data_IF_289939608904
#
_entry.id   IF_289939608904
#
_cell.length_a   1.000
_cell.length_b   1.000
_cell.length_c   1.000
_cell.angle_alpha   90.00
_cell.angle_beta   90.00
_cell.angle_gamma   90.00
#
_symmetry.space_group_name_H-M   'P 1'
#
loop_
_entity.id
_entity.type
_entity.pdbx_description
1 polymer ?
#
# COMPACT_ATOMS: atom_id res chain seq x y z
N UNK A 1 0.72 -19.08 17.06
CA UNK A 1 -0.58 -18.19 15.74
C UNK A 1 -1.31 -17.60 16.64
N UNK A 2 -2.07 -17.61 17.41
CA UNK A 2 -3.05 -16.90 18.28
C UNK A 2 -2.49 -15.23 18.87
N UNK A 3 -1.51 -15.47 18.94
CA UNK A 3 -0.41 -14.39 20.31
C UNK A 3 0.03 -13.60 18.78
N UNK A 4 0.52 -13.93 18.07
CA UNK A 4 0.82 -13.61 16.83
C UNK A 4 0.24 -12.84 15.83
N UNK A 5 -1.21 -13.05 15.80
CA UNK A 5 -2.49 -12.73 15.35
C UNK A 5 -3.15 -11.54 15.88
N UNK A 6 -3.08 -11.53 17.66
CA UNK A 6 -3.14 -10.48 18.60
C UNK A 6 -2.61 -9.88 18.60
N UNK A 7 -1.44 -9.66 18.40
CA UNK A 7 -0.55 -8.86 18.56
C UNK A 7 -0.60 -7.83 17.86
N UNK A 8 -0.97 -8.45 16.10
CA UNK A 8 -1.24 -7.63 15.04
C UNK A 8 -2.54 -6.72 14.56
N UNK A 9 -3.36 -7.36 15.29
CA UNK A 9 -4.92 -6.66 15.62
C UNK A 9 -4.74 -5.49 16.79
N UNK A 10 -4.01 -5.93 17.42
CA UNK A 10 -3.94 -4.76 18.60
C UNK A 10 -2.97 -3.59 18.04
N UNK A 11 -2.33 -4.01 17.23
CA UNK A 11 -1.40 -2.74 16.95
C UNK A 11 -2.06 -2.23 15.61
N UNK A 12 -2.97 -2.81 14.63
CA UNK A 12 -3.80 -2.26 14.02
C UNK A 12 -4.46 -0.88 14.62
N UNK A 13 -5.35 -1.90 15.46
CA UNK A 13 -6.48 -1.22 16.37
C UNK A 13 -5.85 0.13 17.24
N UNK A 14 -4.63 -0.11 17.78
CA UNK A 14 -3.52 1.62 18.11
C UNK A 14 -3.41 2.07 16.97
N UNK A 15 -2.79 1.97 15.99
CA UNK A 15 -2.96 2.50 14.63
C UNK A 15 -4.25 3.22 14.61
N UNK A 16 -5.17 2.92 14.25
CA UNK A 16 -6.53 3.24 14.29
C UNK A 16 -7.30 4.07 15.09
N UNK A 17 -6.66 4.12 16.25
CA UNK A 17 -7.28 4.99 17.27
C UNK A 17 -6.49 5.93 17.56
N UNK A 18 -5.14 6.51 17.27
CA UNK A 18 -4.20 7.28 17.51
C UNK A 18 -4.92 8.21 16.47
N UNK A 19 -5.77 8.76 16.45
CA UNK A 19 -6.08 10.21 15.71
C UNK A 19 -4.77 11.00 15.25
N UNK A 20 -4.53 11.42 16.52
CA UNK A 20 -2.42 12.15 16.17
C UNK A 20 -2.02 11.68 15.11
N UNK A 21 -1.98 10.31 14.90
CA UNK A 21 -1.85 10.21 13.90
C UNK A 21 -1.56 10.27 12.77
N UNK A 22 -2.62 9.71 12.71
CA UNK A 22 -4.10 10.84 11.34
C UNK A 22 -3.50 11.85 10.84
N UNK A 23 -3.81 12.77 11.90
CA UNK A 23 -3.62 14.25 12.25
C UNK A 23 -2.30 14.61 11.54
N UNK A 24 -1.38 14.37 12.11
CA UNK A 24 0.09 14.30 12.32
C UNK A 24 1.06 14.29 10.48
N UNK A 25 0.20 12.80 10.22
CA UNK A 25 0.41 12.48 8.89
C UNK A 25 -0.52 13.24 7.28
N UNK A 26 -1.46 13.77 7.88
CA UNK A 26 -2.39 14.68 7.36
C UNK A 26 -1.40 16.24 7.03
N UNK A 27 -1.31 16.60 8.16
CA UNK A 27 -0.39 17.52 8.05
C UNK A 27 0.94 17.75 7.28
N UNK A 28 1.80 16.49 7.33
CA UNK A 28 2.67 16.40 6.27
C UNK A 28 2.38 16.22 5.24
N UNK A 29 1.73 16.02 4.96
CA UNK A 29 0.69 15.30 2.90
C UNK A 29 0.06 16.62 3.02
N UNK A 30 -0.32 17.87 3.83
CA UNK A 30 -0.90 18.96 3.31
C UNK A 30 0.00 20.46 2.92
N UNK A 31 1.73 20.13 3.86
CA UNK A 31 2.41 20.51 3.34
C UNK A 31 2.96 20.54 2.21
N UNK A 32 3.00 19.25 1.76
CA UNK A 32 3.91 18.57 0.42
C UNK A 32 2.40 19.07 -0.23
N UNK A 33 1.44 19.02 -0.40
CA UNK A 33 0.43 19.79 -1.87
C UNK A 33 0.55 21.08 -1.58
N UNK A 34 0.68 21.88 -0.48
CA UNK A 34 0.92 23.55 -0.26
C UNK A 34 1.88 23.59 -1.37
N UNK A 35 2.88 22.99 -0.88
CA UNK A 35 4.63 23.08 -1.96
C UNK A 35 3.83 22.96 -3.56
N UNK A 36 3.25 21.20 -3.79
CA UNK A 36 3.09 21.08 -4.95
C UNK A 36 2.30 22.35 -5.77
N UNK A 37 1.53 23.16 -5.12
CA UNK A 37 0.36 23.79 -5.95
C UNK A 37 1.07 25.04 -6.03
N UNK A 38 1.88 25.54 -5.04
CA UNK A 38 2.76 26.47 -5.24
C UNK A 38 3.79 26.21 -6.62
N UNK A 39 4.07 25.35 -6.69
CA UNK A 39 5.68 24.92 -7.70
C UNK A 39 4.97 24.82 -9.38
N UNK A 40 3.43 23.98 -9.15
CA UNK A 40 2.83 23.96 -10.42
C UNK A 40 1.22 24.70 -10.09
N UNK A 41 1.48 25.75 -10.23
CA UNK A 41 0.06 26.48 -10.10
C UNK A 41 -0.99 25.77 -11.13
N UNK A 42 -0.33 25.62 -12.35
CA UNK A 42 -1.18 25.13 -13.71
C UNK A 42 -2.01 23.33 -13.36
N UNK A 43 -1.01 22.80 -12.17
CA UNK A 43 -1.75 21.75 -12.06
C UNK A 43 -3.29 21.35 -11.36
N UNK A 44 -4.17 20.66 -11.39
CA UNK A 44 -5.26 20.52 -10.31
C UNK A 44 -4.24 18.89 -9.34
N UNK A 45 -4.44 19.37 -8.41
CA UNK A 45 -4.08 18.23 -7.51
C UNK A 45 -5.35 17.73 -6.75
N UNK A 46 -5.78 16.19 -6.46
CA UNK A 46 -6.26 15.69 -5.79
C UNK A 46 -5.77 15.14 -5.00
N UNK A 47 -5.56 14.54 -3.52
CA UNK A 47 -5.22 13.98 -2.11
C UNK A 47 -6.14 13.08 -1.74
N UNK A 48 -5.80 11.85 -1.88
CA UNK A 48 -6.88 10.97 -1.49
C UNK A 48 -5.81 9.79 -0.38
N UNK A 49 -6.31 9.60 1.09
CA UNK A 49 -5.80 8.75 2.14
C UNK A 49 -6.99 7.48 2.17
N UNK A 50 -5.67 6.80 3.04
CA UNK A 50 -6.81 5.34 3.38
C UNK A 50 -5.83 4.72 4.42
N UNK A 51 -6.32 4.02 5.04
CA UNK A 51 -6.29 2.69 6.11
C UNK A 51 -6.80 1.64 5.51
N UNK A 52 -6.03 0.81 5.09
CA UNK A 52 -6.76 -0.55 4.60
C UNK A 52 -7.41 -1.15 6.37
N UNK A 53 -8.76 -1.52 5.46
CA UNK A 53 -9.82 -1.69 6.28
C UNK A 53 -9.18 -3.39 7.17
N UNK A 54 -9.33 -3.12 8.58
CA UNK A 54 -9.44 -4.54 9.50
C UNK A 54 -9.58 -6.14 8.78
N UNK A 55 -10.79 -6.03 7.89
CA UNK A 55 -11.07 -7.63 7.54
C UNK A 55 -9.61 -7.94 6.05
N UNK A 56 -9.47 -6.73 5.45
CA UNK A 56 -8.40 -6.43 4.22
C UNK A 56 -7.07 -6.56 4.75
N UNK A 57 -6.76 -6.28 5.62
CA UNK A 57 -5.57 -6.25 6.62
C UNK A 57 -5.30 -7.87 7.05
N UNK A 58 -6.27 -8.70 7.69
CA UNK A 58 -6.26 -10.03 8.28
C UNK A 58 -6.16 -10.63 6.94
N UNK A 59 -7.31 -10.70 5.81
CA UNK A 59 -6.71 -11.15 4.37
C UNK A 59 -5.42 -11.47 4.34
N UNK A 60 -4.61 -10.24 4.03
CA UNK A 60 -3.12 -10.29 3.81
C UNK A 60 -2.58 -10.93 5.07
N UNK A 61 -2.40 -10.73 6.08
CA UNK A 61 -1.75 -11.17 7.41
C UNK A 61 -2.06 -12.81 7.03
N UNK A 62 -2.85 -13.28 6.61
CA UNK A 62 -3.19 -14.51 6.71
C UNK A 62 -2.13 -15.38 5.08
N UNK A 63 -2.37 -14.49 4.04
CA UNK A 63 -1.58 -14.94 3.05
C UNK A 63 0.23 -14.64 3.33
N UNK A 64 0.51 -13.72 4.04
CA UNK A 64 1.97 -13.64 4.27
C UNK A 64 2.69 -14.17 5.86
N UNK A 65 1.86 -14.49 6.65
CA UNK A 65 2.20 -14.66 8.10
C UNK A 65 1.73 -16.74 7.81
N UNK A 66 0.51 -17.00 7.44
CA UNK A 66 0.11 -18.20 7.49
C UNK A 66 0.89 -18.73 6.65
N UNK A 67 0.90 -18.45 5.46
CA UNK A 67 1.61 -18.93 4.38
C UNK A 67 3.33 -19.27 4.35
N UNK A 68 3.59 -18.36 4.94
CA UNK A 68 5.38 -18.15 5.94
C UNK A 68 5.57 -19.71 6.62
N UNK A 69 4.47 -19.99 7.93
CA UNK A 69 4.04 -20.31 8.54
C UNK A 69 4.32 -21.46 8.13
N UNK A 70 3.73 -22.37 7.10
CA UNK A 70 3.17 -23.51 6.29
C UNK A 70 4.65 -23.93 5.51
N UNK A 71 5.47 -22.79 5.04
CA UNK A 71 6.12 -23.20 3.90
C UNK A 71 7.60 -23.19 4.57
N UNK A 72 7.65 -22.75 6.38
CA UNK A 72 8.71 -22.89 6.70
C UNK A 72 9.04 -24.24 7.40
N UNK A 73 7.54 -24.61 7.99
CA UNK A 73 7.63 -25.99 8.37
C UNK A 73 7.56 -27.18 7.46
N UNK A 74 7.17 -26.86 6.26
CA UNK A 74 7.64 -28.02 5.22
C UNK A 74 9.00 -28.35 5.56
N UNK A 75 9.28 -27.09 4.80
CA UNK A 75 11.42 -26.77 4.81
C UNK A 75 12.00 -27.22 6.02
N UNK A 76 12.02 -27.19 7.07
CA UNK A 76 12.77 -27.34 8.26
C UNK A 76 11.79 -28.37 8.99
N UNK A 77 10.61 -28.88 8.86
CA UNK A 77 10.06 -29.48 10.28
C UNK A 77 9.92 -29.19 11.66
N UNK A 78 10.12 -27.79 11.33
CA UNK A 78 9.82 -27.28 12.66
C UNK A 78 9.19 -25.85 12.57
N UNK A 79 8.50 -25.56 13.51
CA UNK A 79 7.66 -24.13 13.26
C UNK A 79 8.77 -22.99 13.91
N UNK A 80 8.58 -22.40 12.45
CA UNK A 80 9.40 -20.33 13.17
C UNK A 80 9.27 -20.16 14.10
N UNK A 81 10.59 -19.24 14.65
CA UNK A 81 10.41 -18.58 15.88
C UNK A 81 9.19 -17.16 15.88
N UNK A 82 8.94 -17.09 17.26
CA UNK A 82 8.03 -16.06 17.36
C UNK A 82 8.82 -14.33 16.75
N UNK A 83 10.14 -14.56 16.88
CA UNK A 83 10.78 -13.17 16.79
C UNK A 83 10.79 -13.35 14.75
N UNK A 84 11.18 -14.30 14.51
CA UNK A 84 11.33 -14.59 12.64
C UNK A 84 9.70 -13.73 12.23
N UNK A 85 8.29 -14.74 12.73
CA UNK A 85 6.93 -13.93 12.18
C UNK A 85 6.97 -12.57 13.25
N UNK A 86 7.23 -11.90 13.53
CA UNK A 86 7.29 -10.61 14.02
C UNK A 86 7.79 -9.95 13.03
N UNK A 87 9.58 -10.41 12.64
CA UNK A 87 10.02 -9.64 11.85
C UNK A 87 9.11 -9.65 9.92
N UNK A 88 8.17 -10.88 9.53
CA UNK A 88 7.32 -10.84 8.94
C UNK A 88 5.96 -10.09 8.82
N UNK A 89 5.54 -9.31 10.22
CA UNK A 89 4.44 -8.57 10.28
C UNK A 89 5.08 -7.15 9.85
N UNK A 90 6.65 -6.72 9.77
CA UNK A 90 7.22 -5.62 9.19
C UNK A 90 7.18 -5.55 7.76
N UNK A 91 6.34 -6.79 6.57
CA UNK A 91 6.39 -6.64 5.49
C UNK A 91 4.83 -5.37 5.30
N UNK A 92 4.34 -5.48 6.10
CA UNK A 92 3.10 -4.53 5.95
C UNK A 92 3.42 -3.05 5.57
N UNK A 93 3.23 -2.89 4.21
CA UNK A 93 3.73 -1.57 3.80
C UNK A 93 2.83 -0.65 3.00
N UNK A 94 1.54 -1.79 3.15
CA UNK A 94 0.48 -0.53 2.41
C UNK A 94 -0.90 -0.98 3.18
N UNK A 95 -0.66 -0.73 4.31
CA UNK A 95 -1.51 -0.29 5.69
C UNK A 95 -2.26 1.13 5.47
N UNK A 96 -1.16 1.92 5.32
CA UNK A 96 -1.71 3.29 4.80
C UNK A 96 -1.32 3.39 3.98
N UNK A 97 -2.13 4.06 2.87
CA UNK A 97 -2.27 4.43 1.93
C UNK A 97 -2.25 5.84 1.37
N UNK A 98 -1.52 6.71 0.48
CA UNK A 98 -1.53 8.22 -0.17
C UNK A 98 -1.92 8.04 -1.46
N UNK A 99 -2.83 8.68 -2.27
CA UNK A 99 -2.69 8.60 -3.82
C UNK A 99 -2.79 10.24 -4.17
N UNK A 100 -1.65 10.66 -5.01
CA UNK A 100 -1.17 11.67 -5.61
C UNK A 100 -2.16 11.97 -6.82
N UNK A 101 -3.30 12.36 -7.61
CA UNK A 101 -4.04 12.68 -8.42
C UNK A 101 -3.41 13.81 -9.09
N UNK A 102 -3.08 13.41 -10.04
CA UNK A 102 -2.24 15.31 -10.93
C UNK A 102 -3.86 14.95 -12.37
N UNK A 103 -3.94 16.27 -12.74
CA UNK A 103 -4.33 16.62 -13.69
C UNK A 103 -4.39 18.01 -14.49
N UNK A 104 -4.07 17.67 -15.54
CA UNK A 104 -3.93 19.45 -16.35
C UNK A 104 -5.11 19.93 -16.74
N UNK A 105 -5.49 21.16 -16.54
CA UNK A 105 -6.56 21.61 -16.94
C UNK A 105 -6.55 22.49 -18.49
N UNK A 106 -7.29 21.97 -19.28
CA UNK A 106 -7.59 22.84 -20.94
C UNK A 106 -7.06 24.10 -21.16
N UNK A 107 -7.20 24.60 -20.29
CA UNK A 107 -7.33 26.24 -20.31
C UNK A 107 -5.48 26.16 -20.20
N UNK A 108 -4.98 25.53 -19.59
CA UNK A 108 -3.53 25.40 -19.45
C UNK A 108 -2.72 25.34 -20.35
N UNK A 109 -3.05 24.31 -21.39
CA UNK A 109 -2.65 23.48 -22.56
C UNK A 109 -2.35 24.57 -23.52
N UNK A 110 -1.01 24.74 -24.29
CA UNK A 110 -0.47 25.00 -25.54
C UNK A 110 -0.99 24.15 -26.34
N UNK A 111 -1.62 25.13 -27.46
CA UNK A 111 -1.88 24.52 -29.01
C UNK A 111 -0.83 23.57 -29.22
N UNK A 112 -1.58 22.02 -29.42
CA UNK A 112 -0.62 20.98 -30.26
C UNK A 112 0.30 20.12 -29.41
N UNK A 113 -0.14 20.83 -28.04
CA UNK A 113 0.31 19.40 -26.81
C UNK A 113 -0.64 18.31 -26.65
N UNK A 114 0.14 17.06 -26.52
CA UNK A 114 -0.35 16.16 -26.10
C UNK A 114 -0.62 16.12 -24.48
N UNK A 115 -1.70 16.27 -23.94
CA UNK A 115 -1.92 16.43 -22.41
C UNK A 115 -1.59 15.04 -21.94
N UNK A 116 -1.87 13.83 -22.11
CA UNK A 116 -1.24 12.61 -21.29
C UNK A 116 0.23 12.62 -21.60
N UNK A 117 0.35 13.04 -22.46
CA UNK A 117 2.61 13.30 -22.50
C UNK A 117 2.74 14.25 -21.38
N UNK A 118 2.14 15.13 -21.26
CA UNK A 118 2.59 16.49 -20.29
C UNK A 118 2.11 16.08 -18.95
N UNK A 119 1.10 15.35 -18.61
CA UNK A 119 0.64 14.60 -17.85
C UNK A 119 1.87 13.82 -17.15
N UNK A 120 1.79 12.85 -17.57
CA UNK A 120 3.08 12.02 -17.32
C UNK A 120 4.23 12.34 -17.13
N UNK A 121 5.00 13.91 -17.95
CA UNK A 121 5.85 14.40 -17.54
C UNK A 121 6.02 14.86 -16.32
N UNK A 122 4.63 15.97 -15.96
CA UNK A 122 4.99 16.11 -14.53
C UNK A 122 4.70 15.48 -13.29
N UNK A 123 4.01 14.24 -13.56
CA UNK A 123 4.17 13.04 -12.93
C UNK A 123 5.16 12.74 -12.47
N UNK A 124 6.38 12.60 -13.40
CA UNK A 124 7.86 11.99 -13.04
C UNK A 124 8.82 13.21 -12.32
N UNK A 125 8.04 14.45 -12.90
CA UNK A 125 8.90 15.52 -12.02
C UNK A 125 8.76 15.63 -10.50
N UNK A 126 7.14 15.55 -10.39
CA UNK A 126 6.73 14.89 -8.87
C UNK A 126 7.54 14.08 -8.27
N UNK A 127 7.18 13.04 -9.01
CA UNK A 127 8.23 11.76 -8.51
C UNK A 127 9.17 12.17 -7.64
N UNK A 128 10.12 12.63 -8.88
CA UNK A 128 11.75 13.25 -8.52
C UNK A 128 12.07 13.94 -7.15
N UNK A 129 10.82 15.14 -6.66
CA UNK A 129 11.29 15.71 -6.08
C UNK A 129 10.71 15.26 -4.67
N UNK A 130 9.87 14.37 -4.57
CA UNK A 130 9.08 13.65 -3.60
C UNK A 130 9.81 12.79 -2.38
N UNK A 131 10.58 11.95 -3.00
CA UNK A 131 11.08 11.65 -1.64
C UNK A 131 12.56 12.61 -0.80
N UNK A 132 13.05 13.74 -1.50
CA UNK A 132 13.41 14.55 -0.56
C UNK A 132 12.89 15.09 0.52
N UNK A 133 11.40 16.18 -0.30
CA UNK A 133 10.39 16.49 0.64
C UNK A 133 9.88 15.56 1.83
N UNK A 134 10.32 14.31 1.78
CA UNK A 134 9.59 13.96 2.72
C UNK A 134 10.58 13.11 3.64
N UNK A 135 11.85 12.95 2.95
CA UNK A 135 12.65 12.86 4.36
C UNK A 135 13.43 13.96 5.02
N UNK A 136 13.16 15.10 4.54
CA UNK A 136 13.29 16.35 5.60
C UNK A 136 12.64 16.19 6.72
N UNK A 137 11.12 16.12 6.46
CA UNK A 137 10.19 15.70 7.68
C UNK A 137 9.95 14.94 7.87
N UNK A 138 11.31 13.65 8.38
CA UNK A 138 11.21 12.57 8.85
C UNK A 138 10.84 11.31 8.50
N UNK A 139 10.21 10.94 7.45
CA UNK A 139 10.34 9.72 6.39
C UNK A 139 11.64 9.03 5.66
N UNK A 140 11.49 7.77 5.49
CA UNK A 140 12.68 7.45 4.88
C UNK A 140 12.27 6.99 3.79
N UNK A 141 12.58 6.82 2.21
CA UNK A 141 11.94 6.33 1.09
C UNK A 141 12.63 4.70 1.38
N UNK A 142 12.10 3.44 1.32
CA UNK A 142 12.28 2.07 1.22
C UNK A 142 12.64 1.96 -0.20
N UNK A 143 13.59 1.04 0.20
CA UNK A 143 14.15 0.51 -1.63
C UNK A 143 13.47 -0.70 -1.82
N UNK A 144 13.11 -0.43 -3.30
CA UNK A 144 11.81 -1.46 -3.85
C UNK A 144 13.17 -3.36 -3.90
N UNK A 145 14.09 -3.21 -4.03
CA UNK A 145 14.98 -4.64 -4.12
C UNK A 145 15.00 -4.87 -5.54
N UNK A 146 14.55 -3.93 -6.59
CA UNK A 146 14.47 -3.79 -8.33
C UNK A 146 13.10 -3.95 -8.90
N UNK A 147 12.01 -4.67 -7.65
CA UNK A 147 10.49 -4.97 -8.15
C UNK A 147 9.77 -4.03 -8.94
N UNK A 148 9.80 -3.89 -9.86
CA UNK A 148 9.31 -3.48 -10.94
C UNK A 148 9.87 -2.27 -11.02
N UNK A 149 11.39 -2.02 -11.24
CA UNK A 149 12.21 -1.04 -11.35
C UNK A 149 11.83 -0.35 -12.59
N UNK A 150 12.00 1.38 -12.58
CA UNK A 150 11.35 1.93 -13.76
C UNK A 150 13.03 1.82 -14.75
N UNK A 151 12.20 1.88 -16.33
CA UNK A 151 13.06 2.16 -17.08
C UNK A 151 13.28 3.52 -18.07
N UNK A 152 12.30 4.81 -17.61
CA UNK A 152 12.30 5.61 -17.88
C UNK A 152 12.92 6.89 -17.67
N UNK A 153 13.43 7.65 -19.07
CA UNK A 153 14.65 8.19 -18.54
C UNK A 153 14.08 10.07 -17.80
N UNK A 154 13.16 9.87 -17.71
CA UNK A 154 11.97 10.80 -16.65
C UNK A 154 12.19 10.57 -15.29
N UNK A 155 12.40 9.48 -14.71
CA UNK A 155 12.67 9.22 -13.48
C UNK A 155 14.64 9.55 -13.04
N UNK A 156 14.77 10.27 -12.29
CA UNK A 156 16.36 10.39 -11.73
C UNK A 156 16.87 9.61 -11.08
N UNK A 157 17.94 8.66 -11.38
CA UNK A 157 18.62 8.04 -11.10
C UNK A 157 19.19 7.90 -9.44
N UNK A 158 18.58 8.43 -8.84
CA UNK A 158 19.10 8.97 -7.30
C UNK A 158 17.83 8.22 -6.99
N UNK A 159 16.71 8.93 -7.49
CA UNK A 159 15.16 8.10 -6.84
C UNK A 159 14.48 6.74 -7.52
N UNK A 160 15.51 6.58 -8.34
CA UNK A 160 14.80 5.28 -9.39
C UNK A 160 14.98 4.26 -8.17
N UNK A 161 16.04 3.85 -7.85
CA UNK A 161 15.98 2.24 -6.75
C UNK A 161 13.95 2.90 -5.82
N UNK A 162 13.79 3.56 -5.27
CA UNK A 162 12.81 4.19 -4.74
C UNK A 162 11.18 3.38 -5.41
N UNK A 163 10.97 3.36 -6.13
CA UNK A 163 9.89 3.40 -7.05
C UNK A 163 9.64 2.09 -7.72
N UNK A 164 8.38 1.64 -7.77
CA UNK A 164 7.73 0.42 -8.53
C UNK A 164 7.04 1.55 -9.27
N UNK A 165 7.57 1.32 -10.98
CA UNK A 165 6.73 1.37 -11.68
C UNK A 165 5.60 0.73 -12.38
N UNK A 166 4.86 1.16 -12.42
CA UNK A 166 3.72 0.14 -13.26
C UNK A 166 3.30 0.96 -14.44
N UNK A 167 4.17 2.51 -14.81
CA UNK A 167 3.50 3.47 -16.39
C UNK A 167 4.21 2.84 -17.09
N UNK A 168 5.80 2.04 -17.07
CA UNK A 168 6.48 2.40 -18.34
C UNK A 168 6.57 0.53 -18.45
N UNK A 169 6.08 0.02 -17.97
CA UNK A 169 5.58 -1.91 -18.40
C UNK A 169 4.57 -2.11 -19.14
N UNK A 170 4.60 -2.95 -19.39
CA UNK A 170 3.27 -3.95 -19.76
C UNK A 170 2.96 -4.09 -18.73
N UNK A 171 1.06 -3.38 -18.56
CA UNK A 171 0.20 -4.12 -17.60
C UNK A 171 -0.89 -4.84 -18.52
N UNK A 172 -0.97 -5.73 -18.24
CA UNK A 172 -2.24 -6.98 -18.44
C UNK A 172 -3.34 -6.57 -17.95
N UNK A 173 -3.12 -5.58 -17.14
CA UNK A 173 -4.48 -5.39 -16.53
C UNK A 173 -4.96 -3.52 -16.85
N UNK A 174 -4.34 -2.98 -17.52
CA UNK A 174 -4.38 -1.78 -17.48
C UNK A 174 -3.82 -0.56 -16.75
N UNK A 175 -3.64 -1.03 -15.43
CA UNK A 175 -3.12 -0.73 -14.49
C UNK A 175 -1.80 0.14 -14.29
N UNK A 176 -1.66 1.69 -13.75
CA UNK A 176 -0.72 2.36 -13.97
C UNK A 176 -0.89 3.41 -13.15
N UNK A 177 0.53 3.65 -12.38
CA UNK A 177 0.53 4.09 -11.33
C UNK A 177 2.04 4.34 -10.91
N UNK A 178 3.00 5.49 -10.02
CA UNK A 178 4.06 4.88 -9.52
C UNK A 178 3.72 4.68 -8.08
N UNK A 179 4.64 3.86 -7.52
CA UNK A 179 4.17 3.64 -6.11
C UNK A 179 5.64 3.53 -5.81
N UNK A 180 6.06 4.53 -4.82
CA UNK A 180 7.18 4.43 -3.33
C UNK A 180 6.63 4.26 -2.21
N UNK A 181 7.23 3.43 -1.21
CA UNK A 181 7.22 3.38 0.12
C UNK A 181 7.69 4.17 1.21
N UNK A 182 7.34 4.84 2.13
CA UNK A 182 8.14 5.55 3.34
C UNK A 182 8.06 4.88 4.32
N UNK A 183 8.90 4.89 5.11
CA UNK A 183 9.09 4.88 6.84
C UNK A 183 8.97 6.08 7.29
N UNK A 184 7.58 6.31 8.27
CA UNK A 184 7.64 7.21 9.10
C UNK A 184 8.40 7.25 10.23
N UNK A 185 9.67 7.24 10.30
CA UNK A 185 10.08 7.91 11.60
C UNK A 185 9.52 7.60 13.15
N UNK A 186 8.83 8.45 13.02
CA UNK A 186 7.87 9.64 14.40
C UNK A 186 7.10 8.20 14.71
N UNK A 187 5.76 7.83 13.72
CA UNK A 187 5.19 7.26 13.87
C UNK A 187 5.85 5.27 13.84
N UNK A 188 6.60 5.23 13.43
CA UNK A 188 7.16 3.55 13.59
C UNK A 188 6.20 2.81 12.96
N UNK A 189 6.40 3.42 11.15
CA UNK A 189 5.01 2.81 10.05
C UNK A 189 5.76 2.81 9.22
N UNK A 190 4.82 2.21 8.19
CA UNK A 190 4.96 1.99 6.90
C UNK A 190 4.05 2.87 5.98
N UNK A 191 4.15 3.66 4.99
CA UNK A 191 3.18 4.12 4.35
C UNK A 191 3.29 3.75 2.74
N UNK A 192 2.56 3.56 1.97
CA UNK A 192 2.50 3.70 0.49
C UNK A 192 2.00 5.25 -0.09
N UNK A 193 2.50 5.36 -1.11
CA UNK A 193 2.20 6.49 -1.73
C UNK A 193 2.30 6.37 -3.42
N UNK A 194 0.97 6.46 -3.71
CA UNK A 194 0.88 6.47 -5.32
C UNK A 194 0.54 7.45 -5.91
N UNK A 195 1.67 7.70 -7.64
CA UNK A 195 0.98 9.01 -7.76
C UNK A 195 0.75 8.42 -9.28
N UNK A 196 -0.58 9.04 -9.54
CA UNK A 196 -1.29 8.94 -10.76
C UNK A 196 -1.81 10.24 -11.20
N UNK A 197 -1.81 10.27 -12.97
CA UNK A 197 -2.50 10.79 -13.45
C UNK A 197 -4.50 10.65 -13.15
N UNK A 198 -5.05 11.66 -13.64
CA UNK A 198 -6.90 11.37 -13.50
C UNK A 198 -7.09 10.30 -14.77
N UNK A 199 -6.58 10.17 -15.71
CA UNK A 199 -6.99 9.12 -16.64
C UNK A 199 -6.36 7.81 -15.69
N UNK A 200 -5.49 7.46 -15.16
CA UNK A 200 -4.85 6.37 -14.62
C UNK A 200 -5.94 6.18 -13.27
N UNK A 201 -6.14 6.88 -12.42
CA UNK A 201 -6.90 7.15 -11.50
C UNK A 201 -8.59 6.62 -11.88
N UNK A 202 -8.97 7.00 -12.95
CA UNK A 202 -10.34 6.30 -13.69
C UNK A 202 -10.32 5.40 -14.04
N UNK A 203 -9.42 4.43 -14.56
CA UNK A 203 -9.27 3.25 -14.83
C UNK A 203 -8.97 2.34 -13.68
N UNK A 204 -8.05 2.58 -12.82
CA UNK A 204 -8.24 1.93 -11.70
C UNK A 204 -9.26 2.09 -10.72
N UNK A 205 -10.36 3.21 -10.84
CA UNK A 205 -11.77 2.72 -9.95
C UNK A 205 -12.41 2.24 -10.86
N UNK A 206 -12.31 2.50 -11.62
CA UNK A 206 -13.85 2.08 -12.78
C UNK A 206 -13.49 0.91 -13.60
N UNK A 207 -11.98 0.77 -13.95
CA UNK A 207 -11.83 -0.43 -14.75
C UNK A 207 -11.99 -1.65 -14.51
N UNK A 208 -11.39 -2.66 -15.34
CA UNK A 208 -11.04 -4.05 -15.06
C UNK A 208 -10.35 -3.94 -13.85
N UNK A 209 -9.11 -3.07 -13.76
CA UNK A 209 -7.83 -3.29 -12.34
C UNK A 209 -8.93 -2.72 -11.11
N UNK A 210 -10.50 -2.60 -11.61
CA UNK A 210 -11.48 -2.44 -9.99
C UNK A 210 -11.17 -3.91 -8.82
N UNK A 211 -10.86 -3.72 -7.57
CA UNK A 211 -10.60 -4.86 -6.71
C UNK A 211 -11.65 -5.91 -6.88
N UNK A 212 -12.59 -5.37 -7.16
CA UNK A 212 -13.43 -6.90 -7.44
C UNK A 212 -13.14 -7.68 -8.21
N UNK A 213 -12.30 -7.97 -9.29
CA UNK A 213 -11.90 -8.75 -10.24
C UNK A 213 -10.92 -9.22 -9.45
N UNK A 214 -9.84 -8.97 -8.72
CA UNK A 214 -8.81 -8.73 -7.67
C UNK A 214 -9.22 -9.85 -7.17
N UNK A 215 -10.46 -9.30 -6.43
CA UNK A 215 -11.03 -9.97 -5.16
C UNK A 215 -11.19 -11.59 -5.75
N UNK A 216 -11.90 -12.02 -6.56
CA UNK A 216 -12.66 -12.84 -7.30
C UNK A 216 -11.61 -13.60 -7.86
N UNK A 217 -10.34 -13.67 -8.01
CA UNK A 217 -9.07 -13.82 -8.88
C UNK A 217 -8.61 -14.68 -7.66
N UNK A 218 -8.28 -13.56 -6.35
CA UNK A 218 -7.51 -14.55 -5.01
C UNK A 218 -9.20 -15.36 -4.26
N UNK A 219 -10.30 -15.24 -4.52
CA UNK A 219 -11.37 -16.07 -3.95
C UNK A 219 -11.31 -17.40 -4.50
N UNK A 220 -11.57 -17.63 -6.02
CA UNK A 220 -11.59 -18.78 -6.69
C UNK A 220 -9.90 -19.54 -6.59
N UNK A 221 -8.88 -18.69 -6.27
CA UNK A 221 -7.48 -19.38 -5.54
C UNK A 221 -7.07 -20.07 -4.27
N UNK A 222 -8.39 -19.13 -3.47
CA UNK A 222 -7.90 -19.88 -1.70
C UNK A 222 -9.35 -20.93 -2.32
N UNK A 223 -10.39 -21.23 -2.64
CA UNK A 223 -10.84 -22.19 -2.93
C UNK A 223 -10.64 -23.40 -3.19
N UNK A 224 -9.50 -23.52 -4.09
CA UNK A 224 -8.25 -24.63 -4.52
C UNK A 224 -7.71 -24.60 -3.30
N UNK A 225 -6.96 -23.71 -2.30
CA UNK A 225 -6.12 -23.79 -1.10
C UNK A 225 -7.25 -24.56 0.20
N UNK A 226 -8.00 -24.05 -0.13
CA UNK A 226 -8.89 -24.03 1.79
C UNK A 226 -9.87 -25.57 1.02
N UNK A 227 -9.97 -26.54 0.22
CA UNK A 227 -9.77 -27.74 -0.21
C UNK A 227 -8.74 -28.84 -0.11
N UNK A 228 -7.52 -28.15 0.17
CA UNK A 228 -6.14 -28.71 1.05
C UNK A 228 -5.88 -28.39 2.45
N UNK A 229 -6.72 -27.55 2.41
CA UNK A 229 -6.67 -27.02 4.00
C UNK A 229 -8.15 -27.53 5.01
N UNK A 230 -9.22 -28.80 4.27
CA UNK A 230 -10.16 -28.67 5.13
C UNK A 230 -9.53 -30.35 5.58
N UNK A 231 -8.32 -30.64 4.82
CA UNK A 231 -7.35 -32.05 5.81
C UNK A 231 -6.81 -31.79 7.31
N UNK A 232 -6.80 -29.80 7.46
CA UNK A 232 -6.16 -29.85 8.57
C UNK A 232 -7.35 -28.91 9.31
N UNK A 233 -8.82 -29.33 9.80
CA UNK A 233 -9.83 -28.60 10.12
C UNK A 233 -9.87 -28.14 11.18
N UNK A 234 -8.71 -28.82 12.38
CA UNK A 234 -8.62 -28.21 13.71
C UNK A 234 -8.17 -26.81 13.97
N UNK A 235 -7.33 -26.51 13.32
CA UNK A 235 -6.77 -24.83 13.64
C UNK A 235 -7.93 -23.44 13.24
N UNK A 236 -8.35 -23.81 12.92
CA UNK A 236 -9.76 -22.84 11.98
C UNK A 236 -10.92 -22.66 13.03
N UNK A 237 -11.09 -23.76 13.51
CA UNK A 237 -12.55 -23.89 14.25
C UNK A 237 -11.50 -22.68 15.85
N UNK A 238 -10.47 -22.92 16.15
CA UNK A 238 -9.82 -22.19 17.11
C UNK A 238 -9.77 -20.87 17.42
N UNK A 239 -9.50 -20.60 15.84
CA UNK A 239 -9.25 -18.96 15.63
C UNK A 239 -11.11 -18.43 15.33
N UNK A 240 -11.83 -19.11 15.04
CA UNK A 240 -13.20 -18.62 15.19
C UNK A 240 -13.37 -18.70 16.89
N UNK A 241 -13.53 -19.20 17.74
CA UNK A 241 -13.10 -18.89 19.21
C UNK A 241 -12.80 -18.11 19.80
N UNK A 242 -11.71 -17.54 19.31
CA UNK A 242 -10.90 -16.35 20.06
C UNK A 242 -11.56 -15.00 19.14
N UNK A 243 -12.24 -14.80 18.02
CA UNK A 243 -12.82 -13.77 17.40
C UNK A 243 -14.36 -13.77 18.50
N UNK A 244 -15.09 -14.60 18.64
CA UNK A 244 -15.97 -14.75 19.92
C UNK A 244 -15.98 -14.31 21.30
N UNK A 245 -15.06 -14.22 21.81
CA UNK A 245 -14.23 -14.09 22.72
C UNK A 245 -13.89 -12.81 23.06
N UNK A 246 -13.40 -12.48 22.03
CA UNK A 246 -12.93 -10.50 21.90
C UNK A 246 -14.21 -9.97 21.29
N UNK A 247 -15.20 -10.72 20.97
CA UNK A 247 -16.72 -9.78 20.39
C UNK A 247 -17.24 -9.60 21.92
N UNK A 248 -17.48 -11.01 22.80
CA UNK A 248 -17.77 -10.57 24.04
C UNK A 248 -17.15 -9.43 25.30
N UNK A 249 -15.99 -9.49 24.85
CA UNK A 249 -15.41 -8.52 25.78
C UNK A 249 -15.63 -6.86 25.59
N UNK A 250 -15.53 -6.51 23.99
CA UNK A 250 -15.92 -5.23 23.57
C UNK A 250 -17.51 -4.56 23.85
N UNK A 251 -18.87 -6.06 23.77
CA UNK A 251 -19.59 -5.95 24.02
C UNK A 251 -20.05 -5.83 25.76
N UNK A 252 -19.42 -6.05 26.48
CA UNK A 252 -19.67 -5.92 28.19
C UNK A 252 -18.45 -4.59 28.79
N UNK A 253 -18.18 -3.80 28.15
CA UNK A 253 -17.16 -2.28 28.52
C UNK A 253 -17.77 -1.68 27.61
#
# INVERSE_FOLDING_TARGET
MDLVHCDFLIQIMELLEHNDFLTSQSQKIREFYKYMAQEYPYLSFTFKGRIKSLIRAEGKFNGYIVEYIYDYYEKNGSYPSVSEIKERLNCFRDLIAYRIVISMPRCHMKQKQDRKKEEIRYLYRIANVLPQFLEERGFTAESTGGVKRSNSLLLDDAVRPYYRDYIDGESTNSYRSLHITFFDNSARCYMEMQLRTKEMDDIAEIGVANHLFYEKKQETSRGRRDAILQGGCIILTRLMSVVDCYRTLICQG
#
